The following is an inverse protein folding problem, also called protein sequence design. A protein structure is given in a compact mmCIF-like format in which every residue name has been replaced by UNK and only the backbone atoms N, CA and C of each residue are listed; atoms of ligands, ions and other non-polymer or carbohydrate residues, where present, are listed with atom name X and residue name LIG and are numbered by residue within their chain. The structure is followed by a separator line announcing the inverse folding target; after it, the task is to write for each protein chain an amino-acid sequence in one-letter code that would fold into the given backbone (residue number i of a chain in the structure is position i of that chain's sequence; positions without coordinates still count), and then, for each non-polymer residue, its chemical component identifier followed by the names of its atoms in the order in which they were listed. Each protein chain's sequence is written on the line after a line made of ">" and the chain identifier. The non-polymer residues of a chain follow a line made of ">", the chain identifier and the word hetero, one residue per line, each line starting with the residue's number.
data_IF_656109717260
#
_entry.id   IF_656109717260
#
_cell.length_a   1.000
_cell.length_b   1.000
_cell.length_c   1.000
_cell.angle_alpha   90.00
_cell.angle_beta   90.00
_cell.angle_gamma   90.00
#
_symmetry.space_group_name_H-M   'P 1'
#
loop_
_entity.id
_entity.type
_entity.pdbx_description
1 polymer ?
#
# COMPACT_ATOMS: atom_id res chain seq x y z
N UNK A 1 8.84 -2.73 4.00
CA UNK A 1 7.51 -2.51 4.37
C UNK A 1 6.87 -1.70 3.80
N UNK A 2 5.45 -1.91 3.84
CA UNK A 2 4.87 -0.73 3.19
C UNK A 2 3.91 -0.53 4.04
N UNK A 3 3.53 0.89 4.14
CA UNK A 3 2.73 1.67 4.65
C UNK A 3 1.42 1.90 3.75
N UNK A 4 0.05 1.37 4.19
CA UNK A 4 -1.20 2.02 3.75
C UNK A 4 -1.90 2.84 4.49
N UNK A 5 -1.65 4.33 3.53
CA UNK A 5 -1.97 5.48 4.09
C UNK A 5 -3.23 5.63 3.46
N UNK A 6 -4.27 6.16 4.60
CA UNK A 6 -6.22 6.55 4.42
C UNK A 6 -5.96 8.03 3.16
N UNK A 7 -6.11 7.89 2.21
CA UNK A 7 -6.31 9.08 1.13
C UNK A 7 -7.25 10.21 2.09
N UNK A 8 -8.14 10.06 2.64
CA UNK A 8 -9.11 11.19 3.16
C UNK A 8 -8.55 11.41 4.35
N UNK A 9 -8.10 10.47 5.26
CA UNK A 9 -7.57 11.36 6.67
C UNK A 9 -5.74 11.46 6.59
N UNK A 10 -5.17 10.36 5.73
CA UNK A 10 -3.69 10.88 5.46
C UNK A 10 -3.07 10.33 6.46
N UNK A 11 -3.68 9.44 7.19
CA UNK A 11 -3.24 8.19 8.83
C UNK A 11 -2.71 7.20 7.65
N UNK A 12 -1.93 6.59 8.09
CA UNK A 12 -1.36 5.00 8.11
C UNK A 12 -2.44 4.17 8.67
N UNK A 13 -3.43 3.02 8.39
CA UNK A 13 -3.89 2.47 8.84
C UNK A 13 -3.71 0.91 8.38
N UNK A 14 -2.39 0.78 8.18
CA UNK A 14 -1.55 -0.49 8.75
C UNK A 14 -0.32 -0.49 7.33
N UNK A 15 -0.14 -1.03 8.52
CA UNK A 15 1.87 -1.42 7.95
C UNK A 15 1.71 -2.95 7.32
N UNK A 16 2.32 -2.95 6.20
CA UNK A 16 2.10 -4.52 5.84
C UNK A 16 4.05 -4.86 5.56
N UNK A 17 4.00 -5.99 6.06
CA UNK A 17 5.40 -6.46 5.63
C UNK A 17 6.11 -6.73 4.50
N UNK A 18 5.47 -7.07 3.17
CA UNK A 18 5.91 -7.14 1.94
C UNK A 18 4.13 -6.82 1.29
N UNK A 19 4.79 -7.15 -0.15
CA UNK A 19 3.17 -7.08 -1.08
C UNK A 19 3.14 -8.18 -1.36
N UNK A 20 3.34 -9.27 -1.00
CA UNK A 20 2.88 -10.99 -0.66
C UNK A 20 1.95 -10.71 0.52
N UNK A 21 2.30 -10.11 1.33
CA UNK A 21 1.37 -9.92 2.49
C UNK A 21 0.14 -9.67 2.11
N UNK A 22 0.07 -8.94 1.59
CA UNK A 22 -0.83 -7.65 1.13
C UNK A 22 -1.94 -8.78 0.28
N UNK A 23 -1.28 -8.86 -0.68
CA UNK A 23 -2.19 -9.85 -1.50
C UNK A 23 -2.34 -11.58 -1.01
N UNK A 24 -2.29 -11.67 0.48
CA UNK A 24 -2.58 -12.74 0.84
C UNK A 24 -3.97 -12.60 1.75
N UNK A 25 -3.63 -11.13 2.16
CA UNK A 25 -4.66 -11.05 3.21
C UNK A 25 -5.51 -10.27 2.99
N UNK A 26 -5.54 -9.37 1.34
CA UNK A 26 -6.35 -8.64 0.61
C UNK A 26 -6.49 -9.13 -0.50
N UNK A 27 -7.96 -8.50 -1.20
CA UNK A 27 -8.19 -8.69 -2.63
C UNK A 27 -7.49 -7.95 -3.85
N UNK A 28 -6.89 -6.63 -3.30
CA UNK A 28 -6.04 -6.52 -4.12
C UNK A 28 -4.70 -6.90 -4.91
N UNK A 29 -4.84 -6.27 -6.27
CA UNK A 29 -3.55 -6.50 -7.05
C UNK A 29 -2.64 -6.48 -7.05
N UNK A 30 -1.42 -6.99 -6.33
CA UNK A 30 -0.09 -7.10 -6.28
C UNK A 30 0.79 -5.99 -7.20
N UNK A 31 0.43 -6.39 -8.49
CA UNK A 31 1.20 -5.23 -9.58
C UNK A 31 0.46 -4.33 -9.49
N UNK A 32 -1.04 -3.91 -9.48
CA UNK A 32 -1.61 -1.78 -8.87
C UNK A 32 -0.37 -1.68 -7.67
N UNK A 33 -0.41 -2.21 -6.80
CA UNK A 33 -0.06 -1.78 -5.74
C UNK A 33 1.47 -1.72 -6.09
N UNK A 34 2.52 -2.40 -6.47
CA UNK A 34 3.77 -2.06 -7.01
C UNK A 34 3.54 -0.68 -7.56
N UNK A 35 3.01 -0.82 -8.84
CA UNK A 35 2.60 0.54 -9.33
C UNK A 35 2.32 2.09 -8.90
N UNK A 36 1.57 1.72 -7.92
CA UNK A 36 0.95 2.60 -7.03
C UNK A 36 2.13 3.19 -6.14
N UNK A 37 2.81 2.16 -5.72
CA UNK A 37 4.28 2.52 -4.96
C UNK A 37 5.20 3.47 -5.73
N UNK A 38 5.32 2.59 -7.13
CA UNK A 38 6.48 3.12 -7.93
C UNK A 38 5.78 4.86 -8.54
N UNK A 39 4.61 5.08 -8.86
CA UNK A 39 4.58 6.12 -9.05
C UNK A 39 3.85 7.26 -8.18
N UNK A 40 3.78 6.60 -7.37
CA UNK A 40 3.01 7.41 -6.19
C UNK A 40 1.62 7.63 -6.21
N UNK A 41 1.09 7.19 -6.74
CA UNK A 41 -0.88 7.39 -6.90
C UNK A 41 -0.98 6.78 -6.11
N UNK A 42 -2.44 6.85 -5.71
CA UNK A 42 -3.62 6.07 -4.88
C UNK A 42 -3.73 4.91 -5.68
N UNK A 43 -4.37 3.90 -4.64
CA UNK A 43 -5.05 2.59 -5.50
C UNK A 43 -6.05 2.44 -4.51
N UNK A 44 -7.03 2.44 -4.46
CA UNK A 44 -8.41 1.89 -3.91
C UNK A 44 -8.23 2.74 -2.80
N UNK A 45 -8.25 4.15 -2.90
CA UNK A 45 -8.33 5.09 -1.78
C UNK A 45 -7.18 5.28 -0.51
N UNK A 46 -6.56 4.59 -1.21
CA UNK A 46 -5.33 4.40 -0.23
C UNK A 46 -3.97 4.95 -0.68
N UNK A 47 -2.78 5.47 -0.31
CA UNK A 47 -1.77 5.76 -0.71
C UNK A 47 -0.64 4.45 -0.51
N UNK A 48 0.01 3.95 -1.30
CA UNK A 48 1.09 2.63 -0.64
C UNK A 48 2.22 3.28 -0.50
N UNK A 49 2.89 3.46 0.52
CA UNK A 49 4.83 4.25 1.04
C UNK A 49 5.42 2.91 1.14
N UNK A 50 6.22 2.48 0.08
CA UNK A 50 7.52 1.77 0.72
C UNK A 50 8.62 2.27 1.79
N UNK A 51 8.97 1.58 2.60
CA UNK A 51 9.82 2.30 3.35
C UNK A 51 11.03 1.42 3.95
N UNK A 52 11.94 1.52 4.69
CA UNK A 52 12.77 0.58 5.44
C UNK A 52 12.90 1.06 6.86
N UNK A 53 12.86 -0.04 7.61
CA UNK A 53 13.17 0.42 9.04
C UNK A 53 14.64 0.93 8.94
#
# INVERSE_FOLDING_TARGET
>A
MIAQIDLSTNKVVYKWESIEKIKQHTSYSAEYIKDAIEKKEPYKEYIWLEYYK
#
